data_IF_700129539867
#
_entry.id   IF_700129539867
#
_cell.length_a   1.000
_cell.length_b   1.000
_cell.length_c   1.000
_cell.angle_alpha   90.00
_cell.angle_beta   90.00
_cell.angle_gamma   90.00
#
_symmetry.space_group_name_H-M   'P 1'
#
loop_
_entity.id
_entity.type
_entity.pdbx_description
1 polymer ?
#
# COMPACT_ATOMS: atom_id res chain seq x y z
N UNK A 1 -3.73 14.84 33.93
CA UNK A 1 -2.58 14.03 33.02
C UNK A 1 -1.45 14.27 32.82
N UNK A 2 -0.04 13.46 33.34
CA UNK A 2 1.08 14.43 32.72
C UNK A 2 2.46 12.91 32.35
N UNK A 3 2.78 13.10 31.24
CA UNK A 3 4.13 11.98 31.41
C UNK A 3 5.60 12.23 30.67
N UNK A 4 6.71 11.47 30.87
CA UNK A 4 7.46 12.28 30.63
C UNK A 4 8.51 11.07 29.94
N UNK A 5 9.20 11.33 28.44
CA UNK A 5 10.02 10.49 27.89
C UNK A 5 11.02 11.07 27.07
N UNK A 6 12.16 10.40 26.30
CA UNK A 6 13.56 10.97 25.29
C UNK A 6 12.44 10.92 24.12
N UNK A 7 12.60 11.94 23.75
CA UNK A 7 12.48 12.66 22.09
C UNK A 7 12.26 11.67 21.25
N UNK A 8 13.17 10.35 21.04
CA UNK A 8 13.58 9.91 20.05
C UNK A 8 12.27 8.62 20.63
N UNK A 9 12.07 8.57 21.66
CA UNK A 9 10.76 7.30 22.13
C UNK A 9 9.93 7.58 21.97
N UNK A 10 9.27 9.28 21.60
CA UNK A 10 7.91 9.64 21.26
C UNK A 10 8.01 10.11 20.27
N UNK A 11 8.99 10.36 19.49
CA UNK A 11 9.17 10.42 17.89
C UNK A 11 8.52 9.53 17.12
N UNK A 12 8.99 8.20 16.97
CA UNK A 12 8.39 6.95 16.78
C UNK A 12 6.75 6.92 16.27
N UNK A 13 6.42 6.76 17.70
CA UNK A 13 4.67 6.88 17.84
C UNK A 13 4.00 7.87 17.17
N UNK A 14 4.78 8.99 17.48
CA UNK A 14 4.35 10.44 16.89
C UNK A 14 4.07 10.20 14.64
N UNK A 15 5.47 9.67 14.51
CA UNK A 15 5.54 9.94 13.26
C UNK A 15 4.46 8.60 12.64
N UNK A 16 3.95 7.70 13.33
CA UNK A 16 3.47 6.47 12.97
C UNK A 16 1.23 6.87 13.02
N UNK A 17 1.68 7.64 13.80
CA UNK A 17 -0.46 8.37 14.23
C UNK A 17 0.02 9.58 12.81
N UNK A 18 0.92 10.15 13.12
CA UNK A 18 0.33 11.77 12.37
C UNK A 18 -0.21 11.19 11.08
N UNK A 19 0.45 10.25 10.32
CA UNK A 19 0.33 9.92 8.67
C UNK A 19 -1.34 9.77 8.81
N UNK A 20 -2.24 9.29 9.76
CA UNK A 20 -3.56 9.21 9.63
C UNK A 20 -4.18 10.49 9.69
N UNK A 21 -3.78 11.37 10.18
CA UNK A 21 -4.88 12.75 10.83
C UNK A 21 -4.64 13.44 9.13
N UNK A 22 -5.16 13.64 8.62
CA UNK A 22 -5.73 14.86 7.64
C UNK A 22 -5.72 16.13 8.40
N UNK A 23 -5.21 17.15 6.83
CA UNK A 23 -4.97 18.35 6.95
C UNK A 23 -6.40 19.27 7.28
N UNK A 24 -6.96 18.78 6.46
CA UNK A 24 -8.47 19.59 6.54
C UNK A 24 -9.48 18.43 6.87
N UNK A 25 -10.55 18.73 7.73
CA UNK A 25 -11.41 17.92 8.80
C UNK A 25 -12.63 18.59 8.46
N UNK A 26 -13.49 17.56 8.67
CA UNK A 26 -14.88 18.72 8.97
C UNK A 26 -15.10 18.59 10.59
N UNK A 27 -14.82 17.56 11.24
CA UNK A 27 -14.78 17.63 12.99
C UNK A 27 -13.38 17.73 13.34
N UNK A 28 -12.91 19.27 13.95
CA UNK A 28 -11.62 20.08 14.47
C UNK A 28 -11.22 18.56 14.99
N UNK A 29 -11.83 17.64 16.34
CA UNK A 29 -11.17 16.87 16.58
C UNK A 29 -10.40 15.93 16.11
N UNK A 30 -10.83 15.65 14.95
CA UNK A 30 -9.76 14.74 14.05
C UNK A 30 -8.78 15.38 13.48
N UNK A 31 -8.09 16.60 13.69
CA UNK A 31 -6.95 17.39 13.39
C UNK A 31 -6.07 16.83 14.74
N UNK A 32 -6.59 16.06 15.81
CA UNK A 32 -5.94 16.22 17.05
C UNK A 32 -5.58 14.40 16.71
N UNK A 33 -4.57 14.18 17.88
CA UNK A 33 -4.34 13.06 18.37
C UNK A 33 -5.15 12.63 19.93
N UNK A 34 -5.25 11.30 19.95
CA UNK A 34 -5.48 10.94 21.68
C UNK A 34 -4.32 10.62 22.03
N UNK A 35 -4.32 10.99 23.25
CA UNK A 35 -2.69 10.50 24.08
C UNK A 35 -3.65 10.31 25.44
N UNK A 36 -3.49 8.85 25.94
CA UNK A 36 -4.30 8.09 26.84
C UNK A 36 -2.98 7.19 27.60
N UNK A 37 -3.13 7.86 28.76
CA UNK A 37 -1.67 7.04 29.51
C UNK A 37 -2.41 5.91 30.96
N UNK A 38 -2.38 5.39 30.82
CA UNK A 38 -2.35 4.31 31.59
C UNK A 38 -1.00 3.35 32.08
N UNK A 39 -1.21 3.37 33.61
CA UNK A 39 0.14 3.57 34.60
C UNK A 39 1.60 3.65 33.61
N UNK A 40 2.53 2.91 33.21
CA UNK A 40 3.77 3.77 32.41
C UNK A 40 3.20 3.59 30.92
N UNK A 41 1.99 3.32 30.44
CA UNK A 41 1.91 2.85 29.27
C UNK A 41 1.46 4.29 28.44
N UNK A 42 1.57 4.56 27.32
CA UNK A 42 1.21 5.36 26.68
C UNK A 42 0.62 5.04 25.11
N UNK A 43 -0.37 5.07 24.98
CA UNK A 43 -1.34 5.22 23.37
C UNK A 43 -1.50 6.52 23.17
N UNK A 44 -1.30 6.55 21.55
CA UNK A 44 -1.37 7.85 20.78
C UNK A 44 -2.28 7.03 19.69
N UNK A 45 -3.40 7.98 19.44
CA UNK A 45 -4.47 7.26 18.35
C UNK A 45 -4.81 8.25 17.83
N UNK A 46 -4.98 8.19 16.41
CA UNK A 46 -5.17 8.80 15.37
C UNK A 46 -6.19 8.82 14.46
N UNK A 47 -7.18 9.09 13.71
CA UNK A 47 -8.30 8.66 12.82
C UNK A 47 -8.86 10.04 12.50
N UNK A 48 -9.42 9.17 11.05
CA UNK A 48 -10.12 10.37 10.07
C UNK A 48 -11.43 9.44 9.54
N UNK A 49 -11.84 8.43 11.11
CA UNK A 49 -13.11 7.80 10.57
C UNK A 49 -12.86 6.40 9.72
N UNK A 50 -12.27 6.18 8.95
CA UNK A 50 -12.06 5.07 7.77
C UNK A 50 -10.76 4.61 8.00
N UNK A 51 -9.57 5.28 9.11
CA UNK A 51 -8.32 4.51 9.12
C UNK A 51 -7.79 5.05 10.47
N UNK A 52 -7.53 4.09 11.28
CA UNK A 52 -7.40 4.41 12.51
C UNK A 52 -5.79 3.92 12.88
N UNK A 53 -4.97 4.63 13.95
CA UNK A 53 -3.52 3.90 13.98
C UNK A 53 -3.65 4.34 15.00
N UNK A 54 -2.95 3.19 16.31
CA UNK A 54 -2.81 2.97 17.52
C UNK A 54 -1.57 3.05 17.70
N UNK A 55 -0.81 3.85 18.38
CA UNK A 55 1.08 3.36 18.56
C UNK A 55 0.84 3.43 20.25
N UNK A 56 1.52 2.99 20.58
CA UNK A 56 2.17 2.36 22.04
C UNK A 56 3.72 2.43 22.44
N UNK A 57 3.71 2.94 23.53
CA UNK A 57 5.19 3.15 24.05
C UNK A 57 5.33 3.54 25.64
N UNK A 58 6.46 3.00 26.41
CA UNK A 58 6.64 2.96 27.82
C UNK A 58 6.90 4.68 28.27
N UNK A 59 6.40 4.86 29.30
CA UNK A 59 6.68 6.30 29.74
C UNK A 59 7.21 6.36 30.99
N UNK A 60 7.88 7.51 31.43
CA UNK A 60 8.13 7.97 32.56
C UNK A 60 7.66 8.90 33.67
N UNK A 61 7.40 9.15 34.95
CA UNK A 61 6.69 10.50 36.07
C UNK A 61 5.66 10.22 35.29
N UNK A 62 4.49 9.38 34.80
CA UNK A 62 3.00 8.49 34.61
C UNK A 62 1.61 9.27 35.56
N UNK A 63 1.39 10.21 35.11
CA UNK A 63 -0.43 10.12 35.71
C UNK A 63 -1.24 10.39 34.97
N UNK A 64 -1.85 9.48 35.64
CA UNK A 64 -3.23 8.40 34.59
C UNK A 64 -3.95 9.69 34.08
N UNK A 65 -4.78 9.25 32.25
CA UNK A 65 -5.78 10.24 32.16
C UNK A 65 -5.59 10.58 30.60
N UNK A 66 -6.63 10.83 30.11
CA UNK A 66 -6.35 10.97 28.71
C UNK A 66 -6.68 12.54 27.80
N UNK A 67 -6.32 12.91 26.91
CA UNK A 67 -6.30 14.44 26.47
C UNK A 67 -5.83 14.44 24.73
N UNK A 68 -6.68 14.84 24.18
CA UNK A 68 -6.81 15.11 22.76
C UNK A 68 -5.76 16.13 22.48
N UNK A 69 -4.74 16.19 21.12
CA UNK A 69 -3.08 17.19 21.21
C UNK A 69 -3.27 17.43 19.37
N UNK A 70 -3.08 18.47 18.98
CA UNK A 70 -2.95 18.99 17.55
C UNK A 70 -1.88 17.72 16.90
N UNK A 71 -2.15 17.10 16.60
CA UNK A 71 -1.17 16.12 15.88
C UNK A 71 -0.39 16.56 15.06
N UNK A 72 -0.16 17.38 14.11
CA UNK A 72 0.33 17.96 13.72
C UNK A 72 1.77 18.80 14.18
N UNK A 73 0.79 19.83 15.01
CA UNK A 73 1.85 20.48 15.80
C UNK A 73 2.98 20.01 17.20
N UNK A 74 2.06 18.86 17.49
CA UNK A 74 3.08 18.08 18.52
C UNK A 74 4.36 17.56 17.65
N UNK A 75 3.72 16.76 16.66
CA UNK A 75 4.96 16.03 16.04
C UNK A 75 5.98 17.15 15.12
N UNK A 76 5.32 18.28 14.88
CA UNK A 76 6.58 18.90 14.41
C UNK A 76 7.33 20.30 15.50
N UNK A 77 7.07 20.36 16.37
CA UNK A 77 7.55 20.11 18.08
C UNK A 77 8.84 19.36 18.19
N UNK A 78 8.08 18.36 18.82
CA UNK A 78 9.14 17.05 19.00
C UNK A 78 10.45 17.01 18.37
N UNK A 79 9.85 17.01 16.58
CA UNK A 79 10.93 16.81 15.62
C UNK A 79 12.10 18.10 15.47
N UNK A 80 11.54 18.94 16.08
CA UNK A 80 12.56 20.32 15.85
C UNK A 80 13.39 20.37 17.38
N UNK A 81 13.23 19.41 18.27
CA UNK A 81 13.61 19.63 19.79
C UNK A 81 15.15 18.71 19.45
N UNK A 82 15.82 19.48 20.21
CA UNK A 82 17.15 18.75 20.22
C UNK A 82 17.48 17.23 20.39
N UNK A 83 18.34 16.57 20.27
CA UNK A 83 18.44 15.28 20.38
C UNK A 83 18.75 14.67 21.95
N UNK A 84 18.15 13.66 21.96
CA UNK A 84 18.46 13.39 24.05
C UNK A 84 17.70 14.36 24.91
N UNK A 85 16.65 14.96 24.17
CA UNK A 85 15.69 16.26 24.96
C UNK A 85 15.03 14.96 25.78
N UNK A 86 14.67 15.10 27.20
CA UNK A 86 13.28 14.58 28.10
C UNK A 86 12.57 15.92 27.65
N UNK A 87 11.08 15.05 26.65
CA UNK A 87 9.84 15.89 26.51
C UNK A 87 8.90 15.31 27.76
N UNK A 88 8.68 16.74 28.62
CA UNK A 88 7.30 16.58 29.45
C UNK A 88 6.28 16.81 28.75
N UNK A 89 4.82 16.37 28.75
CA UNK A 89 3.63 16.43 28.32
C UNK A 89 2.65 16.87 29.81
N UNK A 90 2.40 17.62 29.72
CA UNK A 90 1.11 18.06 31.05
C UNK A 90 -0.32 18.89 30.78
N UNK A 91 -1.16 18.46 31.09
CA UNK A 91 -2.43 19.42 30.93
C UNK A 91 -2.81 19.78 31.81
N UNK A 92 -3.12 20.94 31.44
CA UNK A 92 -3.10 22.66 32.25
C UNK A 92 -4.85 22.58 31.72
N UNK A 93 -5.67 22.45 32.03
CA UNK A 93 -7.31 23.01 31.81
C UNK A 93 -7.97 22.29 30.49
N UNK A 94 -7.87 23.27 29.63
CA UNK A 94 -8.25 23.34 28.10
C UNK A 94 -7.17 23.36 27.31
N UNK A 95 -5.66 23.29 27.83
CA UNK A 95 -4.25 23.12 27.17
C UNK A 95 -3.77 22.35 27.71
N UNK A 96 -2.17 21.93 26.84
CA UNK A 96 -1.56 21.52 26.53
C UNK A 96 -0.22 21.78 26.37
N UNK A 97 0.64 21.92 28.07
CA UNK A 97 1.72 21.73 27.99
C UNK A 97 2.76 21.34 27.60
N UNK A 98 3.57 21.32 26.09
CA UNK A 98 4.79 20.48 25.94
C UNK A 98 5.79 21.22 26.02
N UNK A 99 7.53 20.63 27.07
CA UNK A 99 8.25 21.32 27.55
C UNK A 99 9.72 19.63 27.86
N UNK A 100 10.86 20.74 27.13
CA UNK A 100 11.78 20.28 27.10
C UNK A 100 12.94 21.24 27.34
N UNK A 101 13.70 20.84 28.48
CA UNK A 101 14.75 21.72 29.10
C UNK A 101 14.19 23.32 29.14
N UNK A 102 15.05 24.03 28.22
CA UNK A 102 13.70 25.89 28.29
C UNK A 102 13.01 26.00 27.36
N UNK A 103 12.91 25.25 26.31
CA UNK A 103 11.70 25.21 25.35
C UNK A 103 10.11 24.52 26.15
N UNK A 104 9.54 25.55 25.89
CA UNK A 104 7.78 25.33 26.41
C UNK A 104 6.94 26.02 25.78
N UNK A 105 6.08 25.17 24.92
CA UNK A 105 4.72 25.44 24.19
C UNK A 105 3.94 24.91 25.15
N UNK A 106 2.81 25.35 24.46
CA UNK A 106 0.87 25.82 24.78
C UNK A 106 0.50 25.45 23.96
N UNK A 107 -0.16 24.16 23.87
CA UNK A 107 -0.93 24.00 22.59
C UNK A 107 -2.55 23.79 23.56
N UNK A 108 -3.73 24.43 22.66
CA UNK A 108 -5.52 24.00 22.61
C UNK A 108 -5.41 22.53 22.60
N UNK A 109 -6.56 22.48 23.49
CA UNK A 109 -6.83 20.53 23.14
C UNK A 109 -8.28 20.92 23.32
N UNK A 110 -8.91 19.77 23.16
CA UNK A 110 -10.45 19.42 22.98
C UNK A 110 -10.15 18.17 24.19
N UNK A 111 -11.66 18.01 24.59
CA UNK A 111 -12.22 17.07 25.53
C UNK A 111 -12.32 15.61 24.48
N UNK A 112 -11.58 14.94 25.37
CA UNK A 112 -11.62 13.22 24.88
C UNK A 112 -12.28 12.85 24.67
N UNK A 113 -13.83 13.04 25.77
CA UNK A 113 -14.51 12.18 25.00
C UNK A 113 -15.00 12.56 23.53
N UNK A 114 -14.93 13.84 23.15
CA UNK A 114 -15.40 14.12 21.40
C UNK A 114 -14.72 13.19 20.54
N UNK A 115 -13.58 12.47 21.28
CA UNK A 115 -12.50 11.89 19.97
C UNK A 115 -13.25 10.47 19.93
N UNK A 116 -13.51 10.23 18.25
CA UNK A 116 -14.40 9.27 18.05
C UNK A 116 -13.32 7.72 18.24
N UNK A 117 -13.90 6.71 18.83
CA UNK A 117 -13.27 5.39 18.40
C UNK A 117 -14.21 4.71 17.16
N UNK A 118 -13.03 4.27 16.60
CA UNK A 118 -13.55 3.10 15.58
C UNK A 118 -14.48 1.81 16.56
N UNK A 119 -15.50 1.40 15.88
CA UNK A 119 -15.68 0.04 16.46
C UNK A 119 -15.35 -0.96 16.38
N UNK A 120 -15.18 -1.83 17.15
CA UNK A 120 -14.49 -3.09 17.36
C UNK A 120 -14.66 -4.12 16.53
N UNK A 121 -13.60 -4.27 16.13
CA UNK A 121 -13.17 -5.64 14.82
C UNK A 121 -14.07 -7.22 14.81
N UNK A 122 -15.01 -7.07 14.89
CA UNK A 122 -15.75 -8.71 15.03
C UNK A 122 -15.28 -9.35 13.67
N UNK A 123 -13.99 -9.96 14.49
CA UNK A 123 -13.24 -10.81 13.70
C UNK A 123 -13.62 -12.02 13.35
N UNK A 124 -14.00 -12.21 11.73
CA UNK A 124 -14.42 -13.57 11.54
C UNK A 124 -13.12 -14.48 11.40
N UNK A 125 -12.26 -13.95 10.88
CA UNK A 125 -10.74 -14.77 10.42
C UNK A 125 -9.69 -14.27 11.14
N UNK A 126 -8.78 -14.96 11.90
CA UNK A 126 -7.68 -14.55 12.30
C UNK A 126 -6.39 -15.36 11.58
N UNK A 127 -5.21 -14.82 11.40
CA UNK A 127 -4.25 -15.42 10.66
C UNK A 127 -2.87 -14.84 10.84
N UNK A 128 -1.41 -15.52 10.90
CA UNK A 128 -0.18 -14.89 11.24
C UNK A 128 0.18 -14.51 10.35
N UNK A 129 0.61 -13.62 9.70
CA UNK A 129 1.74 -13.02 8.53
C UNK A 129 2.69 -12.65 8.29
N UNK A 130 3.75 -12.78 8.08
CA UNK A 130 5.21 -12.50 8.29
C UNK A 130 4.81 -11.42 7.20
N UNK A 131 5.30 -9.89 8.38
CA UNK A 131 5.70 -8.56 7.92
C UNK A 131 6.30 -8.69 6.70
N UNK A 132 7.51 -9.04 6.01
CA UNK A 132 8.22 -8.72 5.10
C UNK A 132 7.32 -9.38 3.74
N UNK A 133 6.31 -10.59 3.65
CA UNK A 133 5.56 -10.95 3.29
C UNK A 133 4.12 -9.96 3.02
N UNK A 134 3.24 -9.70 3.74
CA UNK A 134 2.48 -8.67 3.85
C UNK A 134 2.84 -7.66 3.05
N UNK A 135 4.39 -6.99 3.07
CA UNK A 135 4.55 -6.01 2.80
C UNK A 135 4.95 -6.42 1.41
N UNK A 136 5.43 -7.06 0.81
CA UNK A 136 5.90 -7.30 -0.69
C UNK A 136 4.17 -7.54 -1.11
N UNK A 137 2.96 -8.38 -0.77
CA UNK A 137 2.13 -8.46 -1.18
C UNK A 137 1.79 -7.20 -1.54
N UNK A 138 1.63 -5.90 -1.06
CA UNK A 138 0.80 -4.79 -1.19
C UNK A 138 1.85 -3.97 -2.12
N UNK A 139 3.32 -4.01 -1.81
CA UNK A 139 4.27 -3.25 -2.58
C UNK A 139 3.85 -3.93 -4.32
N UNK A 140 3.56 -4.99 -4.53
CA UNK A 140 3.81 -6.04 -6.27
C UNK A 140 2.37 -5.94 -6.73
N UNK A 141 1.01 -5.14 -5.59
CA UNK A 141 0.12 -4.93 -6.32
C UNK A 141 -0.75 -3.97 -6.50
N UNK A 142 -0.71 -3.00 -5.19
CA UNK A 142 -1.15 -1.39 -4.82
C UNK A 142 -1.11 -0.58 -5.84
N UNK A 143 -0.04 -0.79 -6.87
CA UNK A 143 0.10 0.15 -7.86
C UNK A 143 -1.52 0.00 -8.64
N UNK A 144 -1.86 -0.99 -9.04
CA UNK A 144 -2.84 -1.43 -10.17
C UNK A 144 -4.42 -1.08 -9.77
N UNK A 145 -4.02 -0.38 -7.87
CA UNK A 145 -5.85 -0.09 -7.59
C UNK A 145 -6.01 0.52 -8.31
N UNK A 146 -7.69 0.85 -8.92
CA UNK A 146 -8.29 1.95 -9.60
C UNK A 146 -7.92 3.49 -8.51
N UNK A 147 -7.99 5.00 -8.98
CA UNK A 147 -8.43 6.18 -8.58
C UNK A 147 -10.02 7.06 -9.01
N UNK A 148 -10.39 7.02 -7.39
CA UNK A 148 -11.89 7.50 -7.78
C UNK A 148 -12.65 7.25 -9.10
N UNK A 149 -12.36 5.33 -9.46
CA UNK A 149 -13.12 5.40 -10.12
C UNK A 149 -14.94 4.64 -9.80
N UNK A 150 -16.08 4.85 -10.31
CA UNK A 150 -17.47 5.01 -10.33
C UNK A 150 -17.64 3.27 -9.82
N UNK A 151 -16.61 2.36 -10.00
CA UNK A 151 -16.59 1.25 -9.68
C UNK A 151 -16.01 1.00 -8.47
N UNK A 152 -16.35 1.81 -7.26
CA UNK A 152 -15.87 2.04 -6.30
C UNK A 152 -15.21 0.74 -5.37
N UNK A 153 -15.50 -0.17 -5.59
CA UNK A 153 -14.88 -1.74 -5.44
C UNK A 153 -13.48 -2.07 -5.96
N UNK A 154 -13.48 -1.19 -7.18
CA UNK A 154 -11.91 -1.03 -7.51
C UNK A 154 -11.06 -0.24 -6.95
N UNK A 155 -11.33 0.83 -6.30
CA UNK A 155 -10.75 1.53 -5.76
C UNK A 155 -10.18 0.78 -4.39
N UNK A 156 -9.79 0.24 -3.97
CA UNK A 156 -9.14 -0.88 -3.03
C UNK A 156 -7.92 -2.16 -3.47
N UNK A 157 -7.56 -2.90 -2.64
CA UNK A 157 -6.91 -4.45 -2.65
C UNK A 157 -7.51 -4.69 -2.07
N UNK A 158 -7.88 -6.08 -2.90
CA UNK A 158 -8.41 -7.22 -2.16
C UNK A 158 -7.76 -8.24 -1.69
N UNK A 159 -7.89 -9.03 -0.45
CA UNK A 159 -7.24 -9.69 0.64
C UNK A 159 -8.61 -10.96 0.58
N UNK A 160 -7.42 -11.57 -0.04
CA UNK A 160 -8.18 -13.05 -0.50
C UNK A 160 -7.58 -14.08 0.31
N UNK A 161 -8.26 -14.28 1.14
CA UNK A 161 -8.04 -15.82 2.29
C UNK A 161 -8.29 -16.99 1.97
N UNK A 162 -7.54 -18.00 1.47
CA UNK A 162 -8.25 -19.11 1.18
C UNK A 162 -6.88 -20.37 1.44
N UNK A 163 -7.39 -21.29 1.88
CA UNK A 163 -6.43 -22.56 2.28
C UNK A 163 -5.42 -22.02 3.44
N UNK A 164 -4.13 -22.37 2.48
CA UNK A 164 -2.98 -22.10 3.07
C UNK A 164 -2.22 -20.54 2.15
N UNK A 165 -3.07 -19.90 1.98
CA UNK A 165 -2.89 -18.84 1.52
C UNK A 165 -3.62 -17.61 1.32
N UNK A 166 -2.63 -16.19 1.50
CA UNK A 166 -3.31 -14.67 1.59
C UNK A 166 -2.38 -14.18 -0.42
N UNK A 167 -3.49 -14.08 -1.08
CA UNK A 167 -3.55 -13.44 -2.04
C UNK A 167 -3.98 -12.20 -1.96
N UNK A 168 -3.30 -11.36 -2.55
CA UNK A 168 -3.33 -9.59 -2.57
C UNK A 168 -3.92 -9.29 -4.35
N UNK A 169 -4.75 -8.76 -4.85
CA UNK A 169 -4.90 -8.27 -6.24
C UNK A 169 -5.59 -6.76 -6.32
N UNK A 170 -5.09 -6.15 -7.24
CA UNK A 170 -5.50 -5.30 -7.85
C UNK A 170 -5.96 -5.32 -9.08
N UNK A 171 -7.02 -3.78 -9.32
CA UNK A 171 -7.48 -3.51 -10.83
C UNK A 171 -7.87 -2.58 -10.92
N UNK A 172 -7.99 -1.73 -12.26
CA UNK A 172 -8.47 -0.30 -12.86
C UNK A 172 -9.46 -1.33 -13.96
N UNK A 173 -9.11 -2.21 -13.94
CA UNK A 173 -9.58 -2.53 -15.38
C UNK A 173 -9.34 -2.35 -16.80
N UNK A 174 -7.92 -2.26 -16.81
CA UNK A 174 -7.36 -2.11 -17.65
C UNK A 174 -6.07 -3.05 -17.95
N UNK A 175 -5.43 -3.48 -16.57
CA UNK A 175 -4.49 -4.31 -15.70
C UNK A 175 -4.90 -5.01 -14.55
N UNK A 176 -4.44 -5.37 -14.55
CA UNK A 176 -4.45 -6.77 -13.17
C UNK A 176 -3.30 -6.97 -12.55
N UNK A 177 -3.07 -6.72 -11.68
CA UNK A 177 -1.64 -7.12 -10.11
C UNK A 177 -2.56 -8.30 -9.44
N UNK A 178 -1.17 -9.47 -9.27
CA UNK A 178 -1.85 -10.44 -8.05
C UNK A 178 -0.70 -10.62 -7.49
N UNK A 179 -0.28 -11.14 -5.96
CA UNK A 179 0.62 -11.51 -5.69
C UNK A 179 0.16 -12.70 -4.60
N UNK A 180 1.22 -13.67 -4.67
CA UNK A 180 0.46 -14.68 -3.45
C UNK A 180 1.53 -14.84 -1.92
N UNK A 181 1.23 -15.31 -0.85
CA UNK A 181 1.78 -15.44 0.19
C UNK A 181 1.26 -17.05 0.54
N UNK A 182 2.18 -17.77 0.93
CA UNK A 182 1.71 -18.91 1.79
C UNK A 182 1.53 -19.06 3.08
N UNK A 183 0.88 -19.13 4.07
CA UNK A 183 0.52 -18.83 5.15
C UNK A 183 1.60 -20.07 6.02
N UNK A 184 1.73 -20.11 6.80
CA UNK A 184 2.01 -21.44 8.13
C UNK A 184 0.54 -22.76 8.44
N UNK A 185 -0.39 -21.71 8.99
CA UNK A 185 -1.59 -22.11 8.62
C UNK A 185 -2.66 -22.14 7.99
N UNK A 186 -3.63 -23.69 7.87
CA UNK A 186 -4.63 -23.64 6.74
C UNK A 186 -5.60 -22.89 7.55
N UNK A 187 -6.36 -22.08 6.77
CA UNK A 187 -7.64 -21.39 6.79
C UNK A 187 -8.45 -21.92 6.92
N UNK A 188 -9.33 -21.91 8.17
CA UNK A 188 -10.54 -23.26 7.50
C UNK A 188 -11.71 -22.74 6.34
N UNK A 189 -11.89 -20.75 6.75
CA UNK A 189 -13.28 -20.43 6.03
C UNK A 189 -12.48 -19.84 4.88
N UNK A 190 -12.61 -19.56 3.44
CA UNK A 190 -12.31 -18.51 2.20
C UNK A 190 -12.72 -16.97 3.02
N UNK A 191 -11.93 -16.34 2.67
CA UNK A 191 -12.50 -14.83 2.92
C UNK A 191 -12.13 -13.93 2.22
N UNK A 192 -12.97 -12.76 1.73
CA UNK A 192 -12.67 -11.87 0.87
C UNK A 192 -12.78 -11.01 1.41
N UNK A 193 -11.56 -10.42 1.48
CA UNK A 193 -12.00 -8.94 1.98
C UNK A 193 -11.14 -7.34 0.75
N UNK A 194 -11.87 -6.36 0.90
CA UNK A 194 -11.52 -4.99 0.14
C UNK A 194 -11.32 -4.13 0.97
N UNK A 195 -9.81 -3.41 0.63
CA UNK A 195 -9.16 -2.36 1.76
C UNK A 195 -9.06 -1.43 1.10
N UNK A 196 -9.74 -0.01 1.19
CA UNK A 196 -9.53 1.01 0.45
C UNK A 196 -8.09 1.70 -0.12
N UNK A 197 -8.05 1.71 -0.70
CA UNK A 197 -6.38 2.76 -1.07
C UNK A 197 -5.77 3.09 -0.04
N UNK A 198 -6.73 4.12 0.82
CA UNK A 198 -6.14 5.02 1.82
C UNK A 198 -5.50 4.03 2.71
N UNK A 199 -6.03 2.52 3.25
CA UNK A 199 -6.28 2.16 4.29
C UNK A 199 -4.76 1.17 3.83
N UNK A 200 -4.67 0.90 2.41
CA UNK A 200 -3.19 0.04 1.98
C UNK A 200 -2.16 0.85 1.87
N UNK A 201 -1.96 2.28 1.26
CA UNK A 201 -1.61 2.64 1.61
C UNK A 201 -0.34 3.53 3.02
N UNK A 202 -1.48 3.64 3.90
CA UNK A 202 -1.03 3.56 5.66
C UNK A 202 -0.73 2.24 6.38
N UNK A 203 -1.09 1.43 5.80
CA UNK A 203 -0.26 -0.14 6.38
C UNK A 203 0.75 -0.62 5.29
N UNK A 204 1.24 -0.27 3.95
CA UNK A 204 2.22 -0.37 3.38
C UNK A 204 3.30 0.77 4.06
N UNK A 205 3.03 2.00 4.66
CA UNK A 205 4.27 2.98 5.09
C UNK A 205 3.93 2.44 6.79
N UNK A 206 3.27 1.77 7.28
CA UNK A 206 3.18 0.86 8.68
C UNK A 206 4.30 -0.21 8.71
N UNK A 207 4.92 -1.37 7.69
CA UNK A 207 5.20 -2.07 7.38
C UNK A 207 7.01 -1.82 6.98
N UNK A 208 8.03 -2.21 7.92
CA UNK A 208 8.83 -2.05 7.86
C UNK A 208 9.83 -2.93 7.11
N UNK A 209 9.01 -4.41 6.88
CA UNK A 209 9.95 -5.43 6.20
C UNK A 209 10.38 -6.27 6.91
N UNK A 210 10.86 -6.26 8.27
CA UNK A 210 11.34 -7.43 9.14
C UNK A 210 10.54 -9.12 8.84
N UNK A 211 11.58 -9.52 9.48
CA UNK A 211 11.05 -10.83 9.93
C UNK A 211 10.26 -11.20 10.88
N UNK A 212 9.29 -10.23 11.71
CA UNK A 212 8.31 -9.81 12.90
C UNK A 212 7.28 -11.07 11.90
N UNK A 213 6.41 -11.42 13.07
CA UNK A 213 4.88 -12.03 12.87
C UNK A 213 4.08 -11.06 13.00
N UNK A 214 2.99 -10.68 12.33
CA UNK A 214 1.90 -9.59 12.03
C UNK A 214 0.51 -10.41 12.74
N UNK A 215 -0.36 -9.90 13.39
CA UNK A 215 -1.67 -10.50 13.99
C UNK A 215 -2.39 -10.02 12.61
N UNK A 216 -2.99 -10.82 11.59
CA UNK A 216 -4.28 -9.98 10.74
C UNK A 216 -5.57 -10.36 11.07
N UNK A 217 -6.11 -9.42 11.82
CA UNK A 217 -7.83 -10.13 12.15
C UNK A 217 -8.68 -9.37 10.66
N UNK A 218 -9.89 -9.97 9.74
CA UNK A 218 -10.33 -9.63 9.30
C UNK A 218 -11.95 -9.75 9.77
N UNK A 219 -12.21 -8.64 9.67
CA UNK A 219 -14.03 -8.37 9.93
C UNK A 219 -15.14 -8.68 8.96
N UNK A 220 -16.29 -8.47 9.34
CA UNK A 220 -17.22 -7.78 8.32
C UNK A 220 -17.20 -6.73 7.68
N UNK A 221 -16.41 -5.47 8.31
CA UNK A 221 -17.23 -3.95 7.93
C UNK A 221 -15.27 -3.39 8.15
N UNK A 222 -14.28 -4.27 9.23
CA UNK A 222 -12.95 -3.99 9.29
C UNK A 222 -11.78 -4.81 8.78
N UNK A 223 -10.71 -4.08 8.79
CA UNK A 223 -9.47 -5.04 8.77
C UNK A 223 -8.40 -4.73 9.43
N UNK A 224 -8.03 -5.23 10.86
CA UNK A 224 -6.98 -4.81 11.92
C UNK A 224 -5.78 -5.76 11.60
N UNK A 225 -4.77 -5.15 11.58
CA UNK A 225 -3.38 -5.43 11.73
C UNK A 225 -2.78 -5.35 12.98
N UNK A 226 -2.17 -6.25 13.91
CA UNK A 226 -1.55 -5.64 14.91
C UNK A 226 0.38 -6.30 14.70
N UNK A 227 0.63 -5.49 15.38
CA UNK A 227 2.50 -5.67 15.63
C UNK A 227 2.14 -5.00 17.29
N UNK A 228 3.38 -5.76 17.79
CA UNK A 228 4.02 -5.37 19.21
C UNK A 228 3.24 -3.99 19.94
N UNK A 229 3.99 -2.96 18.99
CA UNK A 229 3.55 -1.31 19.27
C UNK A 229 2.43 -0.71 18.66
N UNK A 230 2.17 -1.57 17.63
CA UNK A 230 1.25 -0.81 16.64
C UNK A 230 -0.23 -1.60 16.22
N UNK A 231 -1.24 -0.88 16.18
CA UNK A 231 -2.44 -1.60 15.75
C UNK A 231 -3.00 -0.63 14.98
N UNK A 232 -2.93 -1.23 13.47
CA UNK A 232 -3.77 -0.31 12.46
C UNK A 232 -4.98 -1.00 12.46
N UNK A 233 -5.99 -0.43 11.98
CA UNK A 233 -7.39 -0.20 11.66
C UNK A 233 -8.27 0.48 10.32
N UNK A 234 -8.78 -0.29 9.81
CA UNK A 234 -9.45 0.21 8.27
C UNK A 234 -10.83 -0.20 8.07
N UNK A 235 -11.49 0.76 7.99
CA UNK A 235 -12.95 -0.14 7.11
C UNK A 235 -12.81 -0.53 5.86
N UNK A 236 -13.56 -1.22 5.30
CA UNK A 236 -13.17 -2.47 4.51
C UNK A 236 -14.40 -1.20 3.41
N UNK A 237 -14.24 -1.64 2.02
CA UNK A 237 -14.81 -1.68 0.75
C UNK A 237 -16.26 -2.07 1.13
N UNK A 238 -17.60 -2.06 1.13
CA UNK A 238 -18.93 -2.96 0.84
C UNK A 238 -18.73 -3.74 -0.48
N UNK A 239 -18.77 -4.46 -0.80
CA UNK A 239 -18.81 -4.67 -2.40
C UNK A 239 -17.87 -6.22 -2.86
N UNK A 240 -18.58 -6.63 -3.83
CA UNK A 240 -18.06 -7.81 -4.66
C UNK A 240 -16.83 -7.47 -5.53
N UNK A 241 -15.48 -7.78 -5.10
CA UNK A 241 -14.84 -7.89 -6.47
C UNK A 241 -14.85 -8.83 -7.46
N UNK A 242 -14.41 -8.08 -8.30
CA UNK A 242 -14.51 -8.95 -9.90
C UNK A 242 -14.08 -10.76 -9.69
N UNK A 243 -14.33 -11.71 -10.81
CA UNK A 243 -13.88 -12.69 -10.73
C UNK A 243 -12.33 -12.20 -11.33
N UNK A 244 -11.22 -12.58 -10.67
CA UNK A 244 -10.05 -11.93 -11.28
C UNK A 244 -9.25 -13.33 -11.56
N UNK A 245 -9.72 -14.34 -11.40
CA UNK A 245 -9.20 -15.26 -12.11
C UNK A 245 -9.68 -15.41 -13.37
N UNK A 246 -10.56 -15.19 -13.87
CA UNK A 246 -11.54 -15.03 -15.13
C UNK A 246 -10.68 -14.14 -15.83
N UNK A 247 -9.99 -12.85 -15.45
CA UNK A 247 -9.50 -12.55 -15.89
C UNK A 247 -7.63 -12.59 -16.89
N UNK A 248 -7.42 -13.65 -15.92
CA UNK A 248 -5.98 -14.45 -16.40
C UNK A 248 -5.97 -14.71 -18.19
N UNK A 249 -5.10 -14.47 -18.45
CA UNK A 249 -5.26 -15.39 -19.75
C UNK A 249 -5.05 -17.10 -19.58
N UNK A 250 -6.03 -17.63 -20.28
CA UNK A 250 -5.67 -19.07 -21.01
C UNK A 250 -5.40 -19.01 -22.17
N UNK A 251 -3.90 -20.35 -21.92
CA UNK A 251 -3.65 -20.67 -23.41
C UNK A 251 -2.92 -19.62 -23.88
N UNK A 252 -2.14 -18.67 -22.85
CA UNK A 252 -0.79 -17.82 -23.85
C UNK A 252 0.21 -18.56 -23.49
N UNK A 253 0.11 -19.20 -24.97
CA UNK A 253 1.58 -20.31 -24.78
C UNK A 253 3.18 -19.78 -25.86
N UNK A 254 2.33 -18.76 -25.76
CA UNK A 254 3.96 -17.46 -26.33
C UNK A 254 4.32 -17.63 -25.47
N UNK A 255 6.04 -17.81 -24.86
CA UNK A 255 6.30 -17.78 -24.20
C UNK A 255 6.99 -16.16 -25.04
N UNK A 256 7.83 -15.30 -24.23
CA UNK A 256 8.76 -14.35 -24.68
C UNK A 256 9.64 -13.97 -22.89
N UNK A 257 10.53 -14.27 -23.09
CA UNK A 257 11.68 -14.50 -22.05
C UNK A 257 12.59 -13.22 -22.28
N UNK A 258 12.67 -12.30 -21.16
CA UNK A 258 13.55 -11.15 -21.93
C UNK A 258 14.14 -11.08 -19.94
N UNK A 259 15.46 -10.20 -20.40
CA UNK A 259 15.95 -9.27 -19.35
C UNK A 259 15.13 -7.91 -18.98
N UNK A 260 14.81 -8.04 -17.76
CA UNK A 260 13.61 -6.67 -17.12
C UNK A 260 14.07 -5.51 -17.65
N UNK A 261 15.41 -5.44 -16.84
CA UNK A 261 15.92 -3.97 -16.90
C UNK A 261 16.34 -3.49 -18.42
N UNK A 262 16.83 -4.62 -19.37
CA UNK A 262 16.84 -4.11 -20.67
C UNK A 262 15.40 -4.10 -21.04
N UNK A 263 14.31 -4.38 -20.46
CA UNK A 263 13.54 -4.58 -21.69
C UNK A 263 12.44 -2.83 -20.78
N UNK A 264 12.48 -2.65 -19.73
CA UNK A 264 12.16 -1.43 -18.53
C UNK A 264 13.10 -0.16 -19.58
N UNK A 265 13.88 -0.26 -19.51
CA UNK A 265 14.67 1.32 -20.19
C UNK A 265 14.67 1.63 -21.60
N UNK A 266 13.90 0.35 -22.27
CA UNK A 266 13.87 0.33 -23.82
C UNK A 266 12.17 1.03 -23.74
N UNK A 267 11.26 0.49 -23.22
CA UNK A 267 9.85 0.68 -22.95
C UNK A 267 10.36 2.43 -22.25
N UNK A 268 10.54 2.95 -21.17
CA UNK A 268 10.77 4.03 -20.90
C UNK A 268 11.62 5.10 -22.07
N UNK A 269 12.44 4.81 -22.57
CA UNK A 269 13.07 5.18 -24.05
C UNK A 269 11.71 5.50 -25.05
N UNK A 270 11.51 4.85 -25.66
CA UNK A 270 9.94 4.68 -25.94
C UNK A 270 9.00 5.42 -26.11
N UNK A 271 8.91 5.39 -24.14
CA UNK A 271 7.68 6.07 -23.73
C UNK A 271 8.03 7.71 -24.14
N UNK A 272 9.01 8.21 -23.98
CA UNK A 272 9.30 10.08 -24.74
C UNK A 272 8.27 9.97 -26.06
N UNK A 273 8.48 9.63 -27.14
CA UNK A 273 7.41 9.84 -28.15
C UNK A 273 6.14 9.03 -28.13
N UNK A 274 6.02 8.33 -27.33
CA UNK A 274 4.44 8.25 -26.92
C UNK A 274 3.89 8.96 -26.78
N UNK A 275 1.85 8.38 -27.85
CA UNK A 275 0.83 9.79 -27.66
C UNK A 275 0.80 9.69 -26.16
N UNK A 276 1.00 11.18 -25.60
CA UNK A 276 0.77 11.32 -24.22
C UNK A 276 -0.52 11.26 -23.42
N UNK A 277 -1.65 10.98 -24.55
CA UNK A 277 -2.93 10.38 -24.08
C UNK A 277 -3.75 9.10 -24.05
N UNK A 278 -2.86 8.38 -24.36
CA UNK A 278 -3.15 6.93 -24.38
C UNK A 278 -1.71 5.91 -24.44
N UNK A 279 -0.78 6.87 -24.47
CA UNK A 279 0.69 6.47 -23.84
C UNK A 279 0.87 4.82 -24.74
N UNK A 280 0.43 5.12 -26.17
CA UNK A 280 0.70 3.18 -26.50
C UNK A 280 1.76 3.37 -27.22
N UNK A 281 2.27 1.69 -27.22
CA UNK A 281 3.54 1.44 -27.35
C UNK A 281 3.15 0.03 -28.32
N UNK A 282 3.38 0.05 -29.69
CA UNK A 282 3.58 -1.35 -30.39
C UNK A 282 4.46 -2.66 -30.12
N UNK A 283 4.63 -3.45 -29.53
CA UNK A 283 5.23 -4.35 -29.53
C UNK A 283 5.36 -5.38 -30.12
N UNK A 284 6.47 -6.10 -31.04
CA UNK A 284 6.74 -6.57 -32.48
C UNK A 284 7.52 -8.20 -31.94
N UNK A 285 7.22 -9.23 -31.89
CA UNK A 285 7.43 -10.32 -31.62
C UNK A 285 7.88 -10.84 -32.43
N UNK A 286 9.48 -11.24 -32.68
CA UNK A 286 10.21 -12.76 -33.94
C UNK A 286 11.12 -13.57 -33.29
N UNK A 287 11.23 -14.70 -33.72
CA UNK A 287 12.12 -15.02 -32.76
C UNK A 287 13.48 -14.49 -32.91
N UNK A 288 14.11 -14.57 -31.46
CA UNK A 288 14.81 -14.46 -30.47
C UNK A 288 15.12 -12.64 -30.77
N UNK A 289 14.21 -11.58 -30.92
CA UNK A 289 14.18 -10.27 -30.67
C UNK A 289 12.04 -9.90 -30.52
N UNK A 290 12.52 -8.83 -29.73
CA UNK A 290 11.48 -7.68 -29.66
C UNK A 290 11.82 -6.63 -29.97
N UNK A 291 10.82 -6.03 -30.76
CA UNK A 291 10.84 -4.42 -31.03
C UNK A 291 10.34 -3.83 -30.73
N UNK A 292 9.85 -2.73 -29.81
CA UNK A 292 9.32 -1.67 -29.40
C UNK A 292 8.85 -0.18 -30.21
N UNK A 293 7.78 -0.10 -31.10
CA UNK A 293 7.59 1.37 -31.67
C UNK A 293 6.58 2.11 -30.79
N UNK A 294 7.30 3.41 -31.00
CA UNK A 294 6.00 4.75 -30.52
C UNK A 294 6.12 5.16 -31.70
N UNK A 295 4.78 6.23 -31.67
CA UNK A 295 4.93 7.17 -32.44
C UNK A 295 3.77 8.49 -31.51
N UNK A 296 3.89 9.56 -32.31
CA UNK A 296 3.09 10.42 -31.78
C UNK A 296 2.50 11.69 -32.26
N UNK A 297 1.29 12.66 -32.33
CA UNK A 297 0.38 12.95 -33.46
C UNK A 297 1.05 13.81 -34.36
N UNK A 298 2.40 14.35 -33.43
CA UNK A 298 3.67 15.15 -34.31
C UNK A 298 3.99 14.22 -35.46
N UNK A 299 4.32 13.09 -35.62
CA UNK A 299 4.76 11.94 -36.43
C UNK A 299 6.06 11.96 -36.05
N UNK A 300 6.44 12.04 -34.98
CA UNK A 300 8.05 11.67 -34.23
C UNK A 300 7.51 10.35 -34.02
N UNK A 301 8.92 9.28 -33.69
CA UNK A 301 8.91 7.95 -33.71
C UNK A 301 9.60 7.33 -32.75
N UNK A 302 9.67 6.60 -32.34
CA UNK A 302 11.48 5.60 -31.33
C UNK A 302 10.76 4.11 -31.90
N UNK A 303 12.02 3.73 -31.92
CA UNK A 303 12.23 2.66 -32.29
C UNK A 303 13.20 1.85 -31.51
N UNK A 304 12.76 0.59 -30.67
CA UNK A 304 13.76 0.12 -29.86
C UNK A 304 13.84 -1.79 -30.38
N UNK A 305 15.07 -1.83 -29.95
CA UNK A 305 15.23 -3.28 -30.15
C UNK A 305 16.18 -3.90 -29.35
N UNK A 306 15.63 -5.28 -28.99
CA UNK A 306 16.25 -5.86 -27.84
C UNK A 306 16.18 -7.46 -28.13
N UNK A 307 16.99 -8.00 -27.59
CA UNK A 307 17.16 -9.74 -27.56
C UNK A 307 16.25 -10.31 -26.73
N UNK A 308 15.37 -11.24 -26.86
CA UNK A 308 14.26 -12.10 -26.14
C UNK A 308 14.59 -13.19 -26.66
N UNK A 309 14.08 -14.05 -25.53
CA UNK A 309 14.55 -15.48 -25.55
C UNK A 309 12.94 -16.31 -26.28
N UNK A 310 12.33 -16.37 -27.48
CA UNK A 310 11.32 -16.84 -27.83
C UNK A 310 11.26 -17.81 -29.28
N UNK A 311 10.32 -18.42 -29.38
CA UNK A 311 10.16 -19.23 -30.61
C UNK A 311 9.11 -18.52 -31.29
N UNK A 312 8.41 -17.53 -30.76
CA UNK A 312 7.12 -16.99 -31.28
C UNK A 312 7.26 -16.25 -32.84
N UNK A 313 6.66 -16.74 -33.89
CA UNK A 313 7.52 -16.25 -35.57
C UNK A 313 7.07 -15.22 -35.64
N UNK A 314 6.11 -14.74 -35.76
CA UNK A 314 5.72 -13.33 -35.58
C UNK A 314 4.33 -12.71 -34.84
N UNK A 315 4.60 -12.14 -34.18
CA UNK A 315 3.10 -11.45 -33.25
C UNK A 315 3.30 -9.46 -33.25
N UNK A 316 2.27 -9.06 -33.45
CA UNK A 316 2.07 -7.53 -32.98
C UNK A 316 1.07 -7.41 -32.20
N UNK A 317 1.44 -6.71 -30.98
CA UNK A 317 0.42 -6.47 -30.27
C UNK A 317 0.54 -4.34 -28.98
N UNK A 318 -0.34 -4.16 -29.47
CA UNK A 318 -0.41 -2.50 -28.44
C UNK A 318 -0.44 -2.70 -27.51
N UNK A 319 0.62 -1.92 -26.47
CA UNK A 319 -0.01 -1.99 -24.83
C UNK A 319 0.11 -0.44 -24.72
N UNK A 320 -0.51 0.01 -23.43
CA UNK A 320 -0.23 1.33 -22.57
C UNK A 320 1.29 1.14 -21.72
N UNK A 321 2.09 1.71 -22.39
CA UNK A 321 3.80 1.41 -21.93
C UNK A 321 3.62 1.89 -20.41
N UNK A 322 2.77 2.69 -19.88
CA UNK A 322 3.16 2.67 -18.53
C UNK A 322 2.50 1.24 -17.53
N UNK A 323 1.61 0.61 -17.98
CA UNK A 323 1.60 -0.32 -17.71
C UNK A 323 2.26 -1.59 -17.54
N UNK A 324 2.95 -1.79 -18.50
CA UNK A 324 3.90 -2.90 -18.49
C UNK A 324 5.34 -2.35 -17.46
N UNK A 325 5.35 -0.68 -17.44
CA UNK A 325 6.74 -0.23 -17.20
C UNK A 325 6.06 -0.85 -15.19
N UNK A 326 5.29 -0.27 -14.99
CA UNK A 326 4.09 -0.81 -13.45
C UNK A 326 4.96 -1.86 -13.13
N UNK A 327 4.09 -3.15 -13.92
CA UNK A 327 4.42 -4.30 -14.06
C UNK A 327 5.66 -4.49 -13.25
N UNK A 328 6.56 -3.98 -14.25
CA UNK A 328 8.20 -5.00 -14.68
C UNK A 328 8.92 -4.28 -13.25
N UNK A 329 8.19 -3.25 -13.06
CA UNK A 329 8.89 -2.05 -11.73
C UNK A 329 8.61 -2.94 -10.29
N UNK A 330 7.21 -3.89 -10.38
CA UNK A 330 6.80 -4.55 -9.49
C UNK A 330 7.90 -5.66 -9.63
N UNK A 331 8.11 -6.75 -10.08
CA UNK A 331 8.62 -8.07 -9.93
C UNK A 331 10.51 -7.80 -9.54
N UNK A 332 11.39 -8.74 -8.93
CA UNK A 332 12.12 -8.42 -8.97
C UNK A 332 13.55 -9.37 -9.53
N UNK A 333 12.91 -10.57 -10.21
CA UNK A 333 14.06 -11.86 -10.97
C UNK A 333 15.14 -10.48 -12.38
N UNK A 334 16.16 -10.93 -12.62
CA UNK A 334 16.75 -10.54 -13.66
C UNK A 334 16.02 -10.71 -15.11
N UNK A 335 14.99 -11.62 -15.34
CA UNK A 335 14.30 -12.18 -16.71
C UNK A 335 12.75 -11.76 -15.82
N UNK A 336 12.16 -11.52 -16.91
CA UNK A 336 10.57 -11.90 -17.04
C UNK A 336 10.30 -12.59 -18.22
N UNK A 337 9.01 -13.13 -17.49
CA UNK A 337 8.56 -13.83 -18.67
C UNK A 337 7.05 -13.33 -19.56
N UNK A 338 6.82 -12.79 -20.36
CA UNK A 338 5.36 -11.98 -21.31
C UNK A 338 5.13 -13.31 -21.87
N UNK A 339 3.92 -14.02 -21.37
CA UNK A 339 3.03 -14.65 -22.24
C UNK A 339 2.04 -14.24 -22.90
N UNK A 340 2.14 -14.16 -23.87
CA UNK A 340 0.91 -13.75 -25.42
C UNK A 340 0.13 -15.05 -25.75
N UNK A 341 -1.21 -14.57 -26.41
CA UNK A 341 -1.85 -16.15 -27.14
C UNK A 341 -2.16 -15.16 -28.56
N UNK A 342 -2.52 -13.55 -28.32
CA UNK A 342 -2.82 -13.08 -29.79
C UNK A 342 -2.82 -11.49 -29.87
N UNK A 343 -3.16 -10.88 -30.84
CA UNK A 343 -3.27 -9.45 -30.93
C UNK A 343 -3.88 -8.72 -29.97
N UNK A 344 -4.95 -9.71 -30.02
CA UNK A 344 -6.37 -9.03 -29.36
C UNK A 344 -6.24 -9.57 -27.78
N UNK A 345 -5.63 -9.68 -27.46
CA UNK A 345 -5.70 -10.95 -25.79
C UNK A 345 -5.07 -10.13 -24.84
N UNK A 346 -5.16 -10.68 -23.75
CA UNK A 346 -4.62 -9.56 -22.63
C UNK A 346 -2.97 -10.28 -22.38
N UNK A 347 -2.10 -9.61 -22.24
CA UNK A 347 -0.59 -10.42 -21.72
C UNK A 347 -0.75 -10.57 -20.41
N UNK A 348 -0.14 -11.68 -19.89
CA UNK A 348 0.61 -12.12 -18.71
C UNK A 348 2.07 -11.42 -18.61
N UNK A 349 2.53 -10.90 -17.52
CA UNK A 349 3.60 -10.54 -16.99
C UNK A 349 4.02 -11.25 -15.93
N UNK A 350 5.20 -11.59 -15.49
CA UNK A 350 5.53 -12.73 -14.47
C UNK A 350 7.07 -12.96 -14.58
N UNK A 351 7.48 -13.53 -13.06
CA UNK A 351 8.96 -13.36 -13.05
C UNK A 351 9.34 -14.75 -13.76
N UNK A 352 10.40 -14.76 -14.42
CA UNK A 352 10.78 -16.30 -14.88
C UNK A 352 10.97 -17.62 -14.19
N UNK A 353 11.63 -17.09 -13.04
CA UNK A 353 11.80 -17.77 -11.56
C UNK A 353 10.54 -18.48 -11.00
N UNK A 354 9.33 -17.68 -11.17
CA UNK A 354 8.15 -17.58 -10.01
C UNK A 354 6.99 -17.37 -10.79
N UNK A 355 6.02 -17.82 -10.26
CA UNK A 355 4.38 -17.98 -10.85
C UNK A 355 3.54 -16.86 -9.78
N UNK A 356 4.37 -16.49 -8.42
CA UNK A 356 3.69 -16.15 -6.81
C UNK A 356 3.28 -14.82 -7.41
N UNK A 357 3.41 -14.11 -8.49
CA UNK A 357 3.15 -12.78 -8.69
C UNK A 357 2.92 -12.70 -10.01
N UNK A 358 1.50 -11.93 -10.69
CA UNK A 358 1.13 -12.38 -11.85
C UNK A 358 0.82 -11.03 -12.26
N UNK A 359 0.94 -10.07 -13.12
CA UNK A 359 0.40 -9.25 -13.66
C UNK A 359 -0.21 -9.42 -15.32
N UNK A 360 -1.45 -9.00 -15.58
CA UNK A 360 -2.51 -9.03 -16.63
C UNK A 360 -2.41 -7.41 -17.29
N UNK A 361 -1.93 -7.24 -18.50
CA UNK A 361 -2.21 -5.90 -18.76
C UNK A 361 -2.96 -6.23 -20.09
N UNK A 362 -4.33 -5.62 -20.33
CA UNK A 362 -4.92 -5.49 -21.62
C UNK A 362 -4.27 -4.50 -22.63
N UNK A 363 -4.75 -5.15 -23.79
CA UNK A 363 -4.08 -4.95 -25.28
C UNK A 363 -4.77 -3.54 -25.53
N UNK A 364 -3.90 -2.80 -26.08
CA UNK A 364 -4.40 -1.10 -26.59
C UNK A 364 -4.27 -1.63 -28.38
N UNK A 365 -5.33 -1.19 -28.80
CA UNK A 365 -6.01 -1.20 -30.29
C UNK A 365 -5.22 0.57 -30.88
N UNK A 366 -3.98 0.13 -31.50
CA UNK A 366 -3.34 1.03 -32.22
C UNK A 366 -3.23 1.35 -33.52
#
# INVERSE_FOLDING_TARGET
MRFSLQREVLLKPLAQVVNVVERRQTLPVLANLLARVEGDLLSLTGTDLEVEMVARTRVDDAEAGEITIPARKLFEIVRALPDGSKVTIAQAGDKVTVSAGRSRFTLASLPANDFPALDEVDATERVRVGEAGLKELIERTAFAMAQQDVRYYLNGLLFDLRDKALRCVATDGHRLAMCEAVLDETVQTKRQIIVPRKGVLELQRLLEGSDRELELEMGRSHIRVKRDDVTFTSKLIDGRFPDYEAVVPIGADREVKIDREAFRASLQRAAILSNEKYRGVRIEVSPGQLKINAHNPEQEEAQEEIEAETKVDSLVIGFNVNYLLDALSALRDEHVVLQLRDSNSSALVREASSEKCRHVVMPLRL
#
